data_IF_379937636581
#
_entry.id   IF_379937636581
#
_cell.length_a   1.000
_cell.length_b   1.000
_cell.length_c   1.000
_cell.angle_alpha   90.00
_cell.angle_beta   90.00
_cell.angle_gamma   90.00
#
_symmetry.space_group_name_H-M   'P 1'
#
loop_
_entity.id
_entity.type
_entity.pdbx_description
1 polymer ?
#
# COMPACT_ATOMS: atom_id res chain seq x y z
N UNK A 1 -16.98 12.25 -10.73
CA UNK A 1 -17.01 12.26 -9.82
C UNK A 1 -16.31 12.38 -8.50
N UNK A 2 -15.99 12.74 -7.62
CA UNK A 2 -15.40 12.54 -6.84
C UNK A 2 -15.15 11.55 -5.73
N UNK A 3 -15.73 12.40 -4.37
CA UNK A 3 -15.51 11.25 -3.57
C UNK A 3 -17.49 10.67 -3.36
N UNK A 4 -17.07 9.39 -2.35
CA UNK A 4 -18.63 8.87 -2.31
C UNK A 4 -19.05 8.94 -0.39
N UNK A 5 -20.05 9.09 -0.61
CA UNK A 5 -21.06 9.38 0.53
C UNK A 5 -21.35 7.90 1.30
N UNK A 6 -21.12 7.81 2.28
CA UNK A 6 -21.66 6.56 3.13
C UNK A 6 -21.28 6.94 4.51
N UNK A 7 -21.94 5.86 5.27
CA UNK A 7 -21.63 6.17 7.10
C UNK A 7 -20.24 6.07 7.14
N UNK A 8 -19.75 6.51 7.90
CA UNK A 8 -18.50 7.03 8.51
C UNK A 8 -17.71 5.05 8.90
N UNK A 9 -18.50 4.18 9.47
CA UNK A 9 -18.49 3.46 9.69
C UNK A 9 -18.38 2.22 9.03
N UNK A 10 -18.67 2.73 7.58
CA UNK A 10 -18.27 1.51 6.16
C UNK A 10 -16.77 2.27 5.73
N UNK A 11 -15.84 3.01 6.11
CA UNK A 11 -15.72 3.77 5.06
C UNK A 11 -14.57 2.07 5.18
N UNK A 12 -14.00 1.31 5.47
CA UNK A 12 -12.87 0.45 5.50
C UNK A 12 -13.50 -0.54 4.64
N UNK A 13 -14.77 -1.04 4.66
CA UNK A 13 -15.35 -1.87 4.23
C UNK A 13 -15.15 -1.17 2.52
N UNK A 14 -15.54 0.18 2.39
CA UNK A 14 -15.60 0.32 0.94
C UNK A 14 -13.84 0.40 0.63
N UNK A 15 -13.22 1.00 1.14
CA UNK A 15 -11.80 0.57 0.79
C UNK A 15 -11.37 -0.47 0.82
N UNK A 16 -11.35 -1.57 1.29
CA UNK A 16 -11.44 -3.21 1.04
C UNK A 16 -12.15 -3.53 -0.29
N UNK A 17 -13.27 -3.27 -0.46
CA UNK A 17 -13.51 -3.41 -1.91
C UNK A 17 -13.28 -2.66 -3.01
N UNK A 18 -12.65 -1.26 -2.94
CA UNK A 18 -11.54 -0.76 -3.88
C UNK A 18 -10.47 -1.59 -4.37
N UNK A 19 -10.06 -1.97 -2.56
CA UNK A 19 -8.72 -2.84 -3.26
C UNK A 19 -8.90 -4.14 -3.71
N UNK A 20 -10.16 -4.62 -3.62
CA UNK A 20 -10.04 -5.77 -4.09
C UNK A 20 -10.69 -5.92 -5.85
N UNK A 21 -11.32 -4.84 -5.99
CA UNK A 21 -11.62 -4.79 -7.24
C UNK A 21 -10.45 -4.38 -8.45
N UNK A 22 -9.72 -2.83 -8.26
CA UNK A 22 -8.96 -2.50 -9.19
C UNK A 22 -7.85 -1.91 -8.15
N UNK A 23 -7.57 -2.46 -7.11
CA UNK A 23 -5.99 -2.01 -6.88
C UNK A 23 -5.48 -3.32 -6.67
N UNK A 24 -4.35 -3.03 -6.25
CA UNK A 24 -3.22 -3.84 -5.76
C UNK A 24 -2.28 -4.04 -4.24
N UNK A 25 -1.75 -5.33 -3.87
CA UNK A 25 -0.85 -5.39 -3.08
C UNK A 25 0.61 -5.88 -3.82
N UNK A 26 1.31 -5.28 -3.55
CA UNK A 26 3.00 -5.33 -4.27
C UNK A 26 3.81 -6.23 -2.92
N UNK A 27 4.20 -6.83 -2.88
CA UNK A 27 5.51 -7.85 -2.31
C UNK A 27 6.34 -8.07 -2.85
N UNK A 28 7.57 -7.62 -3.13
CA UNK A 28 8.81 -8.18 -3.51
C UNK A 28 9.87 -8.26 -2.68
N UNK A 29 10.78 -8.80 -2.87
CA UNK A 29 12.38 -8.84 -2.11
C UNK A 29 12.94 -8.15 -3.00
N UNK A 30 14.24 -6.96 -2.56
CA UNK A 30 14.98 -6.78 -3.16
C UNK A 30 16.31 -6.90 -2.53
N UNK A 31 17.29 -7.67 -3.13
CA UNK A 31 18.27 -8.04 -2.59
C UNK A 31 19.68 -6.81 -2.79
N UNK A 32 19.80 -5.56 -2.63
CA UNK A 32 20.86 -4.84 -2.75
C UNK A 32 22.33 -5.05 -2.60
N UNK A 33 23.10 -4.62 -3.19
CA UNK A 33 24.47 -5.25 -3.02
C UNK A 33 24.86 -4.06 -2.39
N UNK A 34 25.18 -4.40 -1.09
CA UNK A 34 25.65 -3.96 0.37
C UNK A 34 27.02 -4.84 0.91
N UNK A 35 27.89 -3.65 0.61
CA UNK A 35 29.43 -4.04 1.07
C UNK A 35 29.34 -4.45 2.51
N UNK A 36 28.63 -3.92 3.36
CA UNK A 36 28.89 -3.96 4.61
C UNK A 36 28.04 -4.83 5.43
N UNK A 37 26.95 -5.73 4.54
CA UNK A 37 25.96 -6.26 4.90
C UNK A 37 25.21 -6.86 3.68
N UNK A 38 26.60 -7.92 3.39
CA UNK A 38 26.15 -8.96 2.63
C UNK A 38 25.12 -10.11 3.25
N UNK A 39 23.82 -10.28 2.14
CA UNK A 39 22.97 -10.73 2.18
C UNK A 39 21.92 -10.69 3.09
N UNK A 40 22.41 -9.10 3.26
CA UNK A 40 20.56 -8.39 3.57
C UNK A 40 19.55 -8.49 2.54
N UNK A 41 18.11 -8.49 2.85
CA UNK A 41 17.20 -8.95 2.09
C UNK A 41 15.98 -7.13 2.59
N UNK A 42 15.78 -6.42 1.31
CA UNK A 42 15.11 -5.62 1.24
C UNK A 42 13.83 -6.22 1.03
N UNK A 43 12.72 -5.86 1.91
CA UNK A 43 11.33 -6.50 1.47
C UNK A 43 10.63 -5.25 1.13
N UNK A 44 10.00 -5.05 -0.08
CA UNK A 44 9.02 -4.03 -0.23
C UNK A 44 7.58 -4.36 -0.22
N UNK A 45 7.12 -3.47 0.36
CA UNK A 45 5.46 -3.81 0.36
C UNK A 45 4.43 -2.45 -0.32
N UNK A 46 3.49 -2.42 -1.13
CA UNK A 46 2.91 -1.29 -1.70
C UNK A 46 1.99 -1.80 -1.55
N UNK A 47 0.72 -0.81 -1.48
CA UNK A 47 -0.81 -0.72 -1.94
C UNK A 47 -0.51 0.25 -2.95
N UNK A 48 -1.69 -0.03 -3.62
CA UNK A 48 -2.07 1.05 -5.01
C UNK A 48 -3.26 0.86 -4.92
N UNK A 49 -3.98 1.96 -5.54
CA UNK A 49 -5.32 2.21 -5.92
C UNK A 49 -5.45 3.02 -7.26
N UNK A 50 -6.16 2.24 -8.21
CA UNK A 50 -5.57 2.47 -9.44
C UNK A 50 -7.17 3.74 -10.45
N UNK A 51 -7.19 4.24 -10.59
CA UNK A 51 -8.42 4.78 -11.48
C UNK A 51 -8.36 6.07 -12.27
N UNK A 52 -8.88 5.64 -13.06
CA UNK A 52 -9.03 6.89 -14.54
C UNK A 52 -9.33 8.22 -13.78
N UNK A 53 -10.25 8.41 -12.56
CA UNK A 53 -11.16 9.28 -11.90
C UNK A 53 -9.63 10.20 -11.00
N UNK A 54 -9.57 11.13 -11.12
CA UNK A 54 -7.94 11.92 -10.44
C UNK A 54 -8.56 12.39 -9.48
N UNK A 55 -10.08 13.07 -9.35
CA UNK A 55 -11.02 13.05 -8.17
C UNK A 55 -10.89 12.33 -7.18
N UNK A 56 -11.26 10.79 -7.85
CA UNK A 56 -11.48 10.05 -6.43
C UNK A 56 -10.29 9.55 -6.14
N UNK A 57 -9.43 9.40 -6.61
CA UNK A 57 -8.40 9.61 -5.51
C UNK A 57 -7.55 10.15 -4.91
N UNK A 58 -8.36 11.50 -4.81
CA UNK A 58 -7.42 12.67 -4.13
C UNK A 58 -8.84 12.38 -2.59
N UNK A 59 -9.92 12.53 -3.13
CA UNK A 59 -10.92 11.81 -1.80
C UNK A 59 -10.31 11.04 -1.34
N UNK A 60 -10.23 9.58 -1.93
CA UNK A 60 -9.67 8.64 -0.83
C UNK A 60 -8.21 8.55 -0.03
N UNK A 61 -7.22 9.53 -0.63
CA UNK A 61 -5.72 9.67 -0.01
C UNK A 61 -6.28 10.70 0.80
N UNK A 62 -7.51 11.68 0.78
CA UNK A 62 -7.47 12.80 1.88
C UNK A 62 -8.57 11.53 2.97
N UNK A 63 -9.11 10.48 2.88
CA UNK A 63 -9.85 10.21 3.55
C UNK A 63 -9.00 9.12 4.68
N UNK A 64 -8.04 8.61 3.87
CA UNK A 64 -6.85 7.88 4.32
C UNK A 64 -5.98 8.52 5.42
N UNK A 65 -5.35 9.57 4.77
CA UNK A 65 -4.88 10.36 5.81
C UNK A 65 -5.50 10.98 7.23
N UNK A 66 -6.91 11.00 7.15
CA UNK A 66 -7.53 11.57 8.03
C UNK A 66 -8.16 10.48 9.29
N UNK A 67 -8.29 9.51 8.60
CA UNK A 67 -8.42 8.31 10.02
C UNK A 67 -7.33 7.38 9.93
N UNK A 68 -6.12 7.24 9.39
CA UNK A 68 -5.00 6.17 9.87
C UNK A 68 -3.92 7.21 9.52
N UNK A 69 -3.85 8.46 9.27
CA UNK A 69 -2.87 9.22 9.58
C UNK A 69 -1.68 8.88 8.26
N UNK A 70 -2.12 8.27 7.23
CA UNK A 70 -1.69 7.74 6.30
C UNK A 70 -0.62 8.39 5.22
N UNK A 71 0.02 8.85 4.55
CA UNK A 71 0.52 9.54 3.37
C UNK A 71 0.90 9.07 2.05
N UNK A 72 0.14 9.24 0.99
CA UNK A 72 0.66 8.20 -0.10
C UNK A 72 0.55 9.31 -1.37
N UNK A 73 1.06 8.97 -2.35
CA UNK A 73 1.35 9.68 -3.49
C UNK A 73 0.54 9.56 -4.86
N UNK A 74 -0.18 10.02 -5.54
CA UNK A 74 -0.81 10.02 -6.60
C UNK A 74 0.06 10.70 -7.85
N UNK A 75 -0.01 9.66 -8.80
CA UNK A 75 0.73 9.54 -9.67
C UNK A 75 0.05 9.18 -10.96
N UNK A 76 0.79 9.62 -12.26
CA UNK A 76 -0.06 9.38 -13.50
C UNK A 76 0.68 8.69 -14.30
N UNK A 77 -0.37 7.50 -14.94
CA UNK A 77 0.14 6.39 -15.61
C UNK A 77 -0.12 6.47 -16.56
N UNK A 78 -0.45 7.58 -17.36
CA UNK A 78 -0.72 7.78 -18.37
C UNK A 78 0.58 7.67 -19.52
N UNK A 79 0.81 6.92 -20.78
CA UNK A 79 1.87 7.26 -21.40
C UNK A 79 1.42 7.74 -23.18
N UNK A 80 1.17 6.45 -23.78
CA UNK A 80 0.84 7.17 -25.12
C UNK A 80 -0.55 6.78 -25.56
N UNK A 81 -1.57 6.61 -24.29
CA UNK A 81 -3.01 6.65 -24.69
C UNK A 81 -3.47 7.83 -24.24
N UNK A 82 -4.91 8.51 -25.14
CA UNK A 82 -5.24 9.32 -24.87
C UNK A 82 -6.11 9.36 -23.39
N UNK A 83 -6.36 7.95 -22.99
CA UNK A 83 -6.86 7.74 -21.69
C UNK A 83 -5.99 7.76 -20.37
N UNK A 84 -6.23 8.57 -19.56
CA UNK A 84 -5.79 9.19 -18.39
C UNK A 84 -6.22 8.43 -17.14
N UNK A 85 -5.17 7.22 -16.96
CA UNK A 85 -4.72 6.78 -15.73
C UNK A 85 -4.13 7.14 -14.05
N UNK A 86 -4.51 6.91 -12.99
CA UNK A 86 -3.71 7.45 -12.23
C UNK A 86 -3.40 6.23 -11.19
N UNK A 87 -2.38 6.61 -9.94
CA UNK A 87 -2.99 5.52 -9.28
C UNK A 87 -2.25 6.07 -7.76
N UNK A 88 -3.09 5.67 -7.10
CA UNK A 88 -2.60 6.13 -5.36
C UNK A 88 -1.83 5.12 -4.71
N UNK A 89 -0.49 5.65 -4.38
CA UNK A 89 0.25 4.73 -3.78
C UNK A 89 0.89 4.99 -2.40
N UNK A 90 0.96 3.82 -2.08
CA UNK A 90 1.31 4.02 -0.17
C UNK A 90 3.00 2.78 -0.04
N UNK A 91 3.48 3.45 0.29
CA UNK A 91 5.04 2.61 0.49
C UNK A 91 5.01 1.72 1.81
N UNK A 92 5.85 1.74 2.44
CA UNK A 92 5.65 0.32 2.95
C UNK A 92 4.84 0.07 4.40
N UNK A 93 5.19 1.55 4.83
CA UNK A 93 5.00 1.31 6.42
C UNK A 93 3.58 1.84 6.40
N UNK A 94 3.08 2.69 5.27
CA UNK A 94 1.59 3.46 5.56
C UNK A 94 0.54 2.15 5.14
N UNK A 95 1.08 0.79 4.02
CA UNK A 95 0.82 -0.16 3.71
C UNK A 95 0.45 -1.07 4.64
N UNK A 96 1.46 -1.21 5.74
CA UNK A 96 1.15 -1.97 6.57
C UNK A 96 -0.04 -1.47 7.28
N UNK A 97 0.07 -0.19 7.55
CA UNK A 97 -1.20 0.38 8.91
C UNK A 97 -2.37 0.09 8.02
N UNK A 98 -2.43 0.61 6.51
CA UNK A 98 -3.66 0.26 6.15
C UNK A 98 -4.30 -0.78 5.73
N UNK A 99 -3.06 -2.01 5.65
CA UNK A 99 -3.74 -3.95 5.38
C UNK A 99 -3.99 -4.20 6.88
N UNK A 100 -3.63 -3.76 7.92
CA UNK A 100 -3.79 -3.97 9.35
C UNK A 100 -4.96 -3.58 9.19
N UNK A 101 -5.83 -2.54 9.26
CA UNK A 101 -6.76 -1.86 9.49
C UNK A 101 -7.99 -2.71 8.26
N UNK A 102 -8.05 -2.71 7.19
CA UNK A 102 -8.47 -3.43 6.18
C UNK A 102 -8.52 -5.05 6.53
N UNK A 103 -8.02 -5.65 7.56
CA UNK A 103 -8.23 -6.92 7.26
C UNK A 103 -8.00 -7.42 8.93
N UNK A 104 -8.49 -6.55 9.73
CA UNK A 104 -8.56 -6.14 11.06
C UNK A 104 -9.61 -7.47 11.62
N UNK A 105 -10.48 -7.67 10.77
CA UNK A 105 -11.73 -8.51 11.01
C UNK A 105 -11.64 -9.91 10.04
N UNK A 106 -11.57 -11.14 10.78
CA UNK A 106 -11.41 -12.08 9.90
C UNK A 106 -12.57 -12.64 9.28
N UNK A 107 -13.65 -12.34 9.26
CA UNK A 107 -14.50 -12.74 8.99
C UNK A 107 -15.08 -11.44 7.75
N UNK A 108 -14.08 -10.54 7.58
CA UNK A 108 -14.57 -9.67 6.43
C UNK A 108 -14.29 -10.03 5.08
N UNK A 109 -15.38 -9.65 4.32
CA UNK A 109 -15.11 -10.46 2.56
C UNK A 109 -13.99 -10.13 2.03
N UNK A 110 -13.12 -10.26 1.34
CA UNK A 110 -12.19 -10.46 0.95
C UNK A 110 -11.84 -11.20 -0.45
N UNK A 111 -10.73 -10.26 -1.42
CA UNK A 111 -10.24 -10.94 -2.40
C UNK A 111 -9.16 -11.71 -1.74
N UNK A 112 -9.07 -13.18 -2.12
CA UNK A 112 -7.99 -14.16 -1.01
C UNK A 112 -6.97 -13.89 -2.12
N UNK A 113 -6.84 -14.04 -3.25
CA UNK A 113 -5.30 -13.93 -3.75
C UNK A 113 -4.66 -12.69 -3.00
N UNK A 114 -5.47 -11.70 -3.03
CA UNK A 114 -4.60 -10.46 -2.80
C UNK A 114 -4.34 -10.00 -1.55
N UNK A 115 -5.58 -11.46 -0.21
CA UNK A 115 -5.24 -10.93 1.15
C UNK A 115 -4.03 -12.08 1.33
N UNK A 116 -3.89 -13.26 0.42
CA UNK A 116 -2.83 -13.91 0.55
C UNK A 116 -1.55 -13.09 0.30
N UNK A 117 -1.36 -12.25 -0.80
CA UNK A 117 -0.10 -11.54 -0.85
C UNK A 117 0.36 -10.50 0.86
N UNK A 118 -0.61 -9.95 1.76
CA UNK A 118 -0.57 -9.51 2.82
C UNK A 118 0.07 -10.30 3.72
N UNK A 119 -0.74 -11.68 4.03
CA UNK A 119 -0.39 -12.79 4.54
C UNK A 119 1.19 -13.37 4.58
N UNK A 120 1.37 -13.67 3.10
CA UNK A 120 2.72 -13.96 2.65
C UNK A 120 3.68 -13.03 3.33
N UNK A 121 3.68 -11.63 3.42
CA UNK A 121 4.24 -10.31 4.12
C UNK A 121 4.55 -10.61 5.32
N UNK A 122 3.58 -10.46 6.26
CA UNK A 122 3.62 -10.99 7.16
C UNK A 122 4.15 -12.27 8.04
N UNK A 123 4.19 -13.61 7.47
CA UNK A 123 5.00 -14.58 7.16
C UNK A 123 6.02 -14.62 7.15
N UNK A 124 7.16 -13.77 6.56
CA UNK A 124 7.74 -13.93 6.32
C UNK A 124 8.86 -13.23 7.20
N UNK A 125 9.94 -14.04 7.91
CA UNK A 125 11.00 -13.98 9.29
C UNK A 125 11.30 -11.80 9.23
N UNK A 126 10.78 -11.37 9.87
CA UNK A 126 11.62 -10.06 10.41
C UNK A 126 13.34 -9.66 9.68
N UNK A 127 13.45 -9.11 8.61
CA UNK A 127 14.87 -8.45 8.31
C UNK A 127 15.01 -7.58 9.03
N UNK A 128 15.93 -7.68 9.44
CA UNK A 128 16.14 -6.47 10.76
C UNK A 128 16.98 -5.79 9.85
N UNK A 129 17.08 -4.42 9.67
CA UNK A 129 17.27 -3.63 8.47
C UNK A 129 18.56 -3.27 9.47
N UNK A 130 19.80 -3.76 8.54
CA UNK A 130 21.37 -3.20 8.78
C UNK A 130 21.32 -2.33 9.56
N UNK A 131 22.38 -2.40 11.01
CA UNK A 131 22.30 -1.01 11.89
C UNK A 131 23.39 -0.31 11.32
N UNK A 132 22.50 1.49 10.78
CA UNK A 132 23.52 1.78 10.74
C UNK A 132 24.21 2.55 11.22
N UNK A 133 25.46 2.30 11.07
CA UNK A 133 26.36 2.82 11.35
C UNK A 133 26.57 3.77 11.50
N UNK A 134 26.19 4.87 11.69
CA UNK A 134 26.13 5.72 11.81
C UNK A 134 27.35 6.09 11.06
N UNK A 135 27.52 5.66 10.77
CA UNK A 135 28.62 6.14 10.79
C UNK A 135 28.99 7.11 11.01
N UNK A 136 29.81 6.44 10.87
CA UNK A 136 30.15 5.85 11.43
C UNK A 136 30.59 6.22 11.20
N UNK A 137 30.21 6.36 11.33
CA UNK A 137 31.18 6.47 11.31
C UNK A 137 31.67 6.33 11.50
N UNK A 138 31.10 6.13 11.41
CA UNK A 138 31.79 6.51 11.19
C UNK A 138 31.55 6.09 11.46
#
# INVERSE_FOLDING_TARGET
MGGLEFPDGLLFDVVRGLLDGDGSIQHYVHRPVLRDYPGYLYRRLSVLFHSASFDHLVWLQRRLREELSIGGAILSQTKSTPNKLYVLKYGKYASITLLTKLYEDPSSPRLVRKWMIWEDFKAQPVTTRPYRRRSSGA
#
